data_IF_566804697773
#
_entry.id   IF_566804697773
#
_cell.length_a   1.000
_cell.length_b   1.000
_cell.length_c   1.000
_cell.angle_alpha   90.00
_cell.angle_beta   90.00
_cell.angle_gamma   90.00
#
_symmetry.space_group_name_H-M   'P 1'
#
loop_
_entity.id
_entity.type
_entity.pdbx_description
1 polymer ?
#
# COMPACT_ATOMS: atom_id res chain seq x y z
N UNK A 1 -1.91 -32.75 7.69
CA UNK A 1 -1.45 -31.14 7.59
C UNK A 1 -1.66 -30.26 8.50
N UNK A 2 0.06 -29.86 9.38
CA UNK A 2 -0.06 -28.99 10.24
C UNK A 2 1.38 -28.13 9.92
N UNK A 3 1.45 -27.86 8.73
CA UNK A 3 2.01 -26.68 8.12
C UNK A 3 1.28 -25.15 8.28
N UNK A 4 2.27 -24.00 8.21
CA UNK A 4 1.16 -23.09 7.74
C UNK A 4 1.25 -22.50 6.09
N UNK A 5 0.66 -22.49 5.93
CA UNK A 5 -0.05 -22.35 4.63
C UNK A 5 0.52 -21.01 4.15
N UNK A 6 0.51 -19.98 4.89
CA UNK A 6 1.14 -18.61 4.42
C UNK A 6 2.58 -18.47 4.01
N UNK A 7 3.22 -19.32 5.15
CA UNK A 7 4.80 -19.24 4.92
C UNK A 7 5.24 -20.12 3.90
N UNK A 8 4.51 -21.37 3.44
CA UNK A 8 4.64 -22.09 2.66
C UNK A 8 4.66 -21.64 0.95
N UNK A 9 3.29 -20.52 0.80
CA UNK A 9 3.47 -19.66 -0.21
C UNK A 9 4.27 -18.67 -0.24
N UNK A 10 4.58 -18.27 0.18
CA UNK A 10 5.88 -17.14 0.92
C UNK A 10 7.51 -17.86 0.20
N UNK A 11 7.24 -19.19 0.67
CA UNK A 11 8.70 -19.80 -0.07
C UNK A 11 9.39 -19.56 -1.03
N UNK A 12 8.61 -19.92 -1.86
CA UNK A 12 9.40 -19.36 -3.58
C UNK A 12 8.97 -17.86 -3.75
N UNK A 13 8.18 -17.25 -3.49
CA UNK A 13 8.08 -15.70 -3.86
C UNK A 13 9.23 -14.93 -3.96
N UNK A 14 9.38 -14.06 -5.19
CA UNK A 14 10.38 -12.88 -5.07
C UNK A 14 9.19 -11.96 -4.98
N UNK A 15 10.15 -10.67 -4.49
CA UNK A 15 10.20 -8.73 -4.84
C UNK A 15 9.81 -8.41 -5.85
N UNK A 16 8.77 -8.00 -6.64
CA UNK A 16 8.87 -7.59 -7.81
C UNK A 16 9.12 -6.17 -8.02
N UNK A 17 11.06 -6.09 -7.71
CA UNK A 17 11.45 -4.67 -7.46
C UNK A 17 11.06 -3.93 -9.07
N UNK A 18 10.53 -2.45 -8.72
CA UNK A 18 10.43 -1.66 -9.75
C UNK A 18 11.45 -1.71 -11.51
N UNK A 19 11.34 -1.62 -12.50
CA UNK A 19 11.84 -2.05 -13.31
C UNK A 19 13.13 -1.51 -14.00
N UNK A 20 13.23 -0.23 -13.07
CA UNK A 20 14.49 0.37 -13.08
C UNK A 20 15.10 0.39 -11.78
N UNK A 21 15.03 -0.90 -11.04
CA UNK A 21 16.29 -1.51 -10.17
C UNK A 21 16.87 -2.33 -11.14
N UNK A 22 18.09 -2.64 -11.05
CA UNK A 22 18.31 -3.49 -12.22
C UNK A 22 19.40 -4.66 -11.37
N UNK A 23 19.06 -5.26 -10.46
CA UNK A 23 19.82 -6.47 -9.43
C UNK A 23 18.37 -7.39 -8.72
N UNK A 24 18.86 -8.67 -8.46
CA UNK A 24 17.67 -9.63 -7.86
C UNK A 24 17.39 -8.68 -6.87
N UNK A 25 15.92 -9.11 -6.35
CA UNK A 25 15.75 -8.94 -4.51
C UNK A 25 16.86 -9.42 -3.55
N UNK A 26 16.19 -9.34 -2.74
CA UNK A 26 17.40 -9.80 -1.69
C UNK A 26 16.54 -9.57 -0.25
N UNK A 27 16.96 -10.20 0.73
CA UNK A 27 16.23 -10.22 2.03
C UNK A 27 16.09 -9.05 2.57
N UNK A 28 17.10 -8.25 2.31
CA UNK A 28 16.46 -6.98 2.52
C UNK A 28 15.52 -5.89 1.84
N UNK A 29 15.41 -6.06 0.12
CA UNK A 29 13.98 -5.71 0.30
C UNK A 29 12.70 -5.74 0.71
N UNK A 30 12.54 -7.20 1.18
CA UNK A 30 10.97 -7.63 1.89
C UNK A 30 10.85 -6.40 3.18
N UNK A 31 11.68 -6.11 3.77
CA UNK A 31 11.54 -4.68 4.62
C UNK A 31 11.62 -3.68 4.41
N UNK A 32 12.51 -3.06 3.47
CA UNK A 32 12.50 -1.82 2.75
C UNK A 32 11.48 -1.35 1.70
N UNK A 33 11.30 -2.61 0.84
CA UNK A 33 9.99 -2.10 -0.12
C UNK A 33 8.63 -2.80 0.88
N UNK A 34 8.23 -1.84 2.20
CA UNK A 34 7.03 -1.90 2.71
C UNK A 34 6.98 -0.70 3.50
N UNK A 35 5.98 0.22 4.02
CA UNK A 35 5.75 1.15 5.07
C UNK A 35 6.11 0.71 5.93
N UNK A 36 6.22 1.69 7.02
CA UNK A 36 6.48 1.31 8.30
C UNK A 36 4.74 0.94 9.48
N UNK A 37 4.09 0.90 8.23
CA UNK A 37 2.93 1.05 9.03
C UNK A 37 2.14 -0.52 8.09
N UNK A 38 3.04 -1.24 7.10
CA UNK A 38 2.33 -2.55 7.01
C UNK A 38 2.34 -3.40 7.45
N UNK A 39 1.41 -4.14 7.59
CA UNK A 39 0.73 -5.37 8.48
C UNK A 39 0.86 -6.43 7.33
N UNK A 40 1.76 -7.73 8.56
CA UNK A 40 2.18 -8.99 8.24
C UNK A 40 0.39 -9.40 7.66
N UNK A 41 -0.50 -9.38 8.55
CA UNK A 41 -1.87 -9.98 8.11
C UNK A 41 -2.79 -9.62 6.99
N UNK A 42 -2.11 -8.31 6.03
CA UNK A 42 -2.53 -7.75 5.32
C UNK A 42 -1.46 -7.97 4.31
N UNK A 43 -0.50 -9.09 4.03
CA UNK A 43 0.37 -9.52 2.72
C UNK A 43 -0.85 -9.70 1.28
N UNK A 44 -0.40 -9.26 0.51
CA UNK A 44 -0.98 -9.60 -0.85
C UNK A 44 -1.11 -8.59 -1.89
N UNK A 45 -0.31 -7.26 -1.97
CA UNK A 45 0.06 -6.21 -2.73
C UNK A 45 1.24 -6.36 -3.12
N UNK A 46 1.48 -6.84 -4.28
CA UNK A 46 2.86 -6.38 -4.85
C UNK A 46 3.67 -5.51 -4.91
N UNK A 47 2.84 -4.14 -4.62
CA UNK A 47 3.81 -2.89 -4.46
C UNK A 47 3.82 -2.57 -3.30
N UNK A 48 4.21 -1.86 -2.62
CA UNK A 48 4.58 -0.69 -1.31
C UNK A 48 3.95 0.46 -2.00
N UNK A 49 3.22 1.36 -1.44
CA UNK A 49 2.74 2.94 -1.52
C UNK A 49 4.19 3.96 -1.26
N UNK A 50 4.66 4.18 -2.29
CA UNK A 50 5.76 4.61 -2.55
C UNK A 50 5.84 5.94 -1.68
N UNK A 51 4.76 6.95 -1.84
CA UNK A 51 4.93 8.14 -1.18
C UNK A 51 4.69 7.84 0.46
N UNK A 52 4.26 6.15 1.26
CA UNK A 52 4.11 5.98 2.82
C UNK A 52 5.85 5.55 2.85
N UNK A 53 6.65 5.53 2.22
CA UNK A 53 8.13 4.99 2.54
C UNK A 53 9.23 6.50 2.91
N UNK A 54 8.68 6.97 2.86
CA UNK A 54 8.64 8.64 3.49
C UNK A 54 8.83 8.56 4.83
N UNK A 55 8.08 7.75 5.37
CA UNK A 55 7.41 7.78 7.04
C UNK A 55 8.11 6.83 7.75
N UNK A 56 8.92 7.31 9.07
CA UNK A 56 9.23 6.87 9.96
C UNK A 56 8.71 6.81 11.14
N UNK A 57 8.86 5.69 12.00
CA UNK A 57 8.20 5.15 13.49
C UNK A 57 8.65 6.53 14.13
N UNK A 58 9.91 6.98 13.96
CA UNK A 58 9.77 8.69 14.94
C UNK A 58 8.93 9.89 14.26
N UNK A 59 8.94 9.41 13.28
CA UNK A 59 7.96 11.02 12.39
C UNK A 59 6.82 10.77 12.87
N UNK A 60 6.00 9.50 13.10
CA UNK A 60 4.83 8.98 13.36
C UNK A 60 4.35 9.59 14.84
N UNK A 61 5.27 9.07 15.25
CA UNK A 61 5.37 9.78 16.80
C UNK A 61 5.12 10.84 17.28
N UNK A 62 6.31 12.02 16.70
CA UNK A 62 6.25 13.81 16.37
C UNK A 62 4.69 13.90 16.04
N UNK A 63 4.38 13.17 14.54
CA UNK A 63 2.82 13.76 14.28
C UNK A 63 1.87 13.27 15.22
N UNK A 64 1.65 12.15 15.75
CA UNK A 64 0.96 12.06 17.22
C UNK A 64 0.97 13.28 18.59
N UNK A 65 2.09 13.13 19.00
CA UNK A 65 2.43 13.79 19.76
C UNK A 65 1.86 15.24 19.78
N UNK A 66 1.72 15.69 18.06
CA UNK A 66 1.19 16.97 17.58
C UNK A 66 -0.09 17.02 17.79
N UNK A 67 -1.09 16.01 18.27
CA UNK A 67 -2.57 16.14 17.93
C UNK A 67 -2.84 15.40 16.07
N UNK A 68 -1.92 14.95 15.75
CA UNK A 68 -2.21 14.49 14.08
C UNK A 68 -2.91 13.04 14.14
N UNK A 69 -4.13 12.68 14.12
CA UNK A 69 -5.08 11.44 13.66
C UNK A 69 -4.67 10.90 12.91
N UNK A 70 -4.00 9.70 12.66
CA UNK A 70 -3.67 8.54 12.02
C UNK A 70 -4.50 7.40 11.36
N UNK A 71 -4.90 7.24 9.96
CA UNK A 71 -5.91 6.66 9.66
C UNK A 71 -5.46 6.04 8.45
N UNK A 72 -5.67 4.38 8.23
CA UNK A 72 -5.10 3.31 7.20
C UNK A 72 -6.38 3.02 6.06
N UNK A 73 -5.61 3.18 4.88
CA UNK A 73 -6.36 2.39 4.16
C UNK A 73 -5.24 0.98 3.48
N UNK A 74 -5.68 0.26 3.21
CA UNK A 74 -5.05 -0.55 2.46
C UNK A 74 -5.34 -0.81 1.07
N UNK A 75 -4.48 -1.15 -0.12
CA UNK A 75 -4.60 -1.24 -1.36
C UNK A 75 -3.83 -2.59 -1.55
N UNK A 76 -4.51 -3.45 -2.35
CA UNK A 76 -3.78 -4.93 -3.31
C UNK A 76 -3.91 -4.53 -5.01
N UNK A 77 -2.80 -4.40 -4.86
CA UNK A 77 -2.32 -4.31 -6.12
C UNK A 77 -1.40 -5.59 -6.86
N UNK A 78 -2.59 -6.01 -7.53
CA UNK A 78 -2.07 -7.34 -8.39
C UNK A 78 -0.22 -6.88 -9.27
N UNK A 79 0.21 -8.26 -9.81
CA UNK A 79 1.61 -7.81 -10.55
C UNK A 79 1.54 -7.24 -12.02
N UNK A 80 0.09 -7.03 -12.58
CA UNK A 80 0.12 -6.16 -13.42
C UNK A 80 0.36 -5.04 -13.44
N UNK A 81 0.12 -4.57 -12.76
CA UNK A 81 1.07 -2.93 -12.86
C UNK A 81 1.86 -2.49 -13.06
N UNK A 82 3.06 -3.67 -12.49
CA UNK A 82 4.05 -3.31 -12.95
C UNK A 82 4.55 -4.50 -14.72
N UNK A 83 3.37 -4.88 -15.03
CA UNK A 83 3.56 -5.53 -16.22
C UNK A 83 3.66 -4.40 -17.50
N UNK A 84 4.74 -4.31 -18.57
CA UNK A 84 4.59 -3.57 -19.88
C UNK A 84 3.13 -3.54 -20.54
N UNK A 85 2.93 -2.50 -21.13
CA UNK A 85 2.08 -2.08 -21.85
C UNK A 85 2.22 -3.38 -22.69
N UNK A 86 1.37 -4.25 -23.60
CA UNK A 86 2.13 -4.76 -24.80
C UNK A 86 0.88 -4.82 -26.24
N UNK A 87 -0.21 -3.48 -25.43
CA UNK A 87 -1.25 -3.51 -26.56
C UNK A 87 -0.74 -2.18 -27.52
N UNK A 88 -1.07 -2.74 -28.86
CA UNK A 88 -0.87 -1.31 -30.15
C UNK A 88 -1.98 -0.05 -30.14
N UNK A 89 -3.10 -0.67 -29.11
CA UNK A 89 -3.82 0.40 -28.91
C UNK A 89 -4.04 0.50 -27.73
N UNK A 90 -3.89 1.34 -26.98
CA UNK A 90 -4.22 2.24 -25.23
C UNK A 90 -5.71 1.72 -24.84
N UNK A 91 -6.49 1.96 -25.72
CA UNK A 91 -7.64 2.30 -25.93
C UNK A 91 -8.79 0.70 -25.45
N UNK A 92 -7.69 -0.60 -25.85
CA UNK A 92 -7.39 -2.13 -25.51
C UNK A 92 -6.76 -2.71 -24.53
N UNK A 93 -6.15 -1.67 -24.06
CA UNK A 93 -5.57 -2.15 -22.71
C UNK A 93 -5.86 -2.67 -21.59
N UNK A 94 -5.85 -3.82 -21.03
CA UNK A 94 -7.12 -4.15 -19.87
C UNK A 94 -5.87 -4.17 -18.89
N UNK A 95 -6.51 -3.38 -17.84
CA UNK A 95 -5.70 -3.24 -16.55
C UNK A 95 -5.67 -3.89 -15.57
N UNK A 96 -5.46 -4.64 -14.91
CA UNK A 96 -5.64 -5.33 -13.86
C UNK A 96 -6.46 -4.34 -12.75
N UNK A 97 -7.27 -5.53 -11.99
CA UNK A 97 -7.87 -5.30 -10.91
C UNK A 97 -7.08 -4.53 -9.97
N UNK A 98 -7.27 -3.37 -9.13
CA UNK A 98 -7.08 -3.10 -7.72
C UNK A 98 -7.96 -2.84 -6.59
N UNK A 99 -8.09 -3.53 -5.14
CA UNK A 99 -9.12 -3.82 -4.64
C UNK A 99 -8.61 -2.96 -3.64
N UNK A 100 -9.57 -1.72 -2.96
CA UNK A 100 -8.78 -1.26 -2.00
C UNK A 100 -9.71 -1.24 -0.77
N UNK A 101 -9.20 -2.03 0.55
CA UNK A 101 -10.43 -1.78 1.64
C UNK A 101 -9.94 -1.03 2.66
N UNK A 102 -11.14 0.21 3.05
CA UNK A 102 -11.23 0.88 4.39
C UNK A 102 -12.25 0.44 5.52
N UNK A 103 -10.98 0.27 6.56
CA UNK A 103 -11.34 -0.13 7.36
C UNK A 103 -12.56 0.91 8.16
N UNK A 104 -13.48 0.36 8.73
CA UNK A 104 -14.76 1.32 9.61
C UNK A 104 -14.23 2.26 10.09
N UNK A 105 -13.45 1.71 11.19
CA UNK A 105 -12.85 2.98 12.12
C UNK A 105 -12.19 4.13 11.09
N UNK A 106 -11.41 4.06 9.76
CA UNK A 106 -10.83 5.06 8.59
C UNK A 106 -12.09 5.40 8.47
N UNK A 107 -13.10 4.77 8.50
CA UNK A 107 -14.57 5.85 7.43
C UNK A 107 -14.82 6.91 8.33
N UNK A 108 -15.01 6.07 9.79
CA UNK A 108 -15.59 7.11 10.83
C UNK A 108 -14.84 8.64 10.89
N UNK A 109 -13.24 8.00 11.35
CA UNK A 109 -12.28 8.96 11.54
C UNK A 109 -12.67 9.97 10.28
N UNK A 110 -12.78 9.56 9.08
CA UNK A 110 -12.57 10.63 7.61
C UNK A 110 -14.39 11.49 8.29
N UNK A 111 -15.29 10.62 8.53
CA UNK A 111 -16.33 11.27 8.42
C UNK A 111 -16.66 12.51 9.70
N UNK A 112 -15.84 12.34 10.75
CA UNK A 112 -15.82 12.60 11.90
C UNK A 112 -14.41 13.79 11.77
N UNK A 113 -13.47 13.79 11.20
CA UNK A 113 -12.71 15.09 10.76
C UNK A 113 -13.59 16.18 10.18
N UNK A 114 -14.57 15.33 8.82
CA UNK A 114 -15.56 16.49 8.20
C UNK A 114 -16.88 17.01 8.92
N UNK A 115 -16.87 16.39 9.70
CA UNK A 115 -18.33 16.96 10.77
C UNK A 115 -17.30 18.23 11.37
N UNK A 116 -16.62 18.09 11.90
CA UNK A 116 -15.90 19.09 13.01
C UNK A 116 -15.01 20.11 12.32
N UNK A 117 -14.91 20.46 10.57
CA UNK A 117 -14.28 20.76 9.97
C UNK A 117 -12.69 21.03 9.81
N UNK A 118 -12.12 19.32 10.33
CA UNK A 118 -10.77 19.34 10.27
C UNK A 118 -10.37 19.22 9.28
N UNK A 119 -8.83 19.21 8.60
CA UNK A 119 -8.00 19.46 7.22
C UNK A 119 -7.83 17.88 7.59
N UNK A 120 -7.91 17.32 6.14
CA UNK A 120 -7.66 15.80 5.88
C UNK A 120 -6.77 15.82 5.06
N UNK A 121 -5.35 14.89 5.24
CA UNK A 121 -4.41 14.88 4.00
C UNK A 121 -4.02 13.89 3.36
N UNK A 122 -4.03 12.97 2.28
CA UNK A 122 -3.70 12.14 1.89
C UNK A 122 -2.46 12.03 1.57
N UNK A 123 -2.16 10.74 1.83
CA UNK A 123 -0.68 10.07 1.13
C UNK A 123 -0.32 9.12 0.23
N UNK A 124 -0.22 10.28 -0.84
CA UNK A 124 -0.52 9.82 -1.84
C UNK A 124 -1.77 9.31 -3.12
N UNK A 125 -1.24 9.27 -3.87
CA UNK A 125 -2.37 9.55 -4.92
C UNK A 125 -3.73 8.18 -5.26
N UNK A 126 -3.27 7.01 -4.73
CA UNK A 126 -4.07 6.18 -4.27
C UNK A 126 -5.36 6.07 -2.97
N UNK A 127 -4.46 6.86 -1.98
CA UNK A 127 -5.08 7.02 -0.58
C UNK A 127 -5.94 8.37 -1.24
N UNK A 128 -5.47 9.26 -2.17
CA UNK A 128 -6.23 10.60 -2.17
C UNK A 128 -7.86 9.83 -3.50
N UNK A 129 -7.37 9.03 -3.97
CA UNK A 129 -8.74 8.57 -4.48
C UNK A 129 -9.92 7.41 -3.69
N UNK A 130 -8.97 6.88 -3.01
CA UNK A 130 -9.78 6.30 -2.22
C UNK A 130 -11.45 6.97 -1.48
N UNK A 131 -10.56 8.12 -0.89
CA UNK A 131 -11.10 8.98 0.00
C UNK A 131 -12.82 10.23 -1.00
N UNK A 132 -12.19 10.24 -2.27
CA UNK A 132 -12.69 10.63 -2.90
C UNK A 132 -14.21 10.58 -3.33
N UNK A 133 -13.52 8.91 -3.62
CA UNK A 133 -14.82 7.63 -3.93
C UNK A 133 -15.95 7.29 -3.21
#
# INVERSE_FOLDING_TARGET
WGGDLGKAFAAPGHIPLPPYIKRPDGEEDLSRYQTVYARDEKTGSVAAPTAGLHFTPALRERLAARGFEWAEVTLYVGYGTFSPVRSEDILGHRMHLESVEVPEATAEAVSSAKAQGRSELAVGTTSLWTLLG
#
